data_IF_924034271578
#
_entry.id   IF_924034271578
#
_cell.length_a   1.000
_cell.length_b   1.000
_cell.length_c   1.000
_cell.angle_alpha   90.00
_cell.angle_beta   90.00
_cell.angle_gamma   90.00
#
_symmetry.space_group_name_H-M   'P 1'
#
loop_
_entity.id
_entity.type
_entity.pdbx_description
1 polymer ?
#
# COMPACT_ATOMS: atom_id res chain seq x y z
N UNK A 1 -33.13 57.63 -2.80
CA UNK A 1 -32.74 56.30 -3.54
C UNK A 1 -32.03 55.11 -2.51
N UNK A 2 -32.54 54.57 -2.14
CA UNK A 2 -31.73 53.81 -0.87
C UNK A 2 -30.87 52.80 -0.98
N UNK A 3 -30.08 52.80 -1.19
CA UNK A 3 -29.52 51.32 -1.74
C UNK A 3 -29.16 50.37 -0.61
N UNK A 4 -29.92 48.85 -0.55
CA UNK A 4 -29.84 48.09 -0.08
C UNK A 4 -28.50 47.01 -0.24
N UNK A 5 -27.53 47.02 0.13
CA UNK A 5 -26.45 46.03 -0.11
C UNK A 5 -26.55 45.12 0.82
N UNK A 6 -26.78 43.95 0.31
CA UNK A 6 -27.16 42.51 0.45
C UNK A 6 -25.94 41.94 0.63
N UNK A 7 -25.30 41.55 2.10
CA UNK A 7 -23.81 40.59 2.64
C UNK A 7 -24.19 39.51 2.57
N UNK A 8 -24.04 38.46 1.73
CA UNK A 8 -24.55 36.84 1.49
C UNK A 8 -23.13 36.19 2.10
N UNK A 9 -23.73 35.81 3.74
CA UNK A 9 -22.55 34.83 4.49
C UNK A 9 -22.11 33.88 3.79
N UNK A 10 -21.45 33.30 3.20
CA UNK A 10 -21.30 32.07 2.96
C UNK A 10 -20.88 31.30 3.69
N UNK A 11 -21.34 30.50 4.67
CA UNK A 11 -20.33 29.65 5.38
C UNK A 11 -19.96 27.87 4.98
N UNK A 12 -18.71 28.15 4.48
CA UNK A 12 -18.16 26.93 4.33
C UNK A 12 -18.04 25.73 5.40
N UNK A 13 -18.68 24.87 5.21
CA UNK A 13 -18.97 23.73 6.47
C UNK A 13 -17.58 22.73 5.98
N UNK A 14 -16.15 23.03 6.36
CA UNK A 14 -15.77 21.84 6.35
C UNK A 14 -16.10 20.25 6.49
N UNK A 15 -16.82 19.47 6.03
CA UNK A 15 -16.70 18.15 6.56
C UNK A 15 -15.65 17.41 6.56
N UNK A 16 -15.19 17.52 7.45
CA UNK A 16 -14.03 16.68 7.94
C UNK A 16 -14.07 15.37 7.69
N UNK A 17 -14.46 14.65 6.36
CA UNK A 17 -14.12 13.24 6.42
C UNK A 17 -13.09 12.22 7.29
N UNK A 18 -13.48 11.75 8.36
CA UNK A 18 -12.77 11.13 9.07
C UNK A 18 -12.84 9.90 8.44
N UNK A 19 -11.83 9.50 7.60
CA UNK A 19 -11.82 7.96 7.00
C UNK A 19 -11.31 7.36 8.09
N UNK A 20 -12.25 5.92 8.18
CA UNK A 20 -11.35 4.59 9.25
C UNK A 20 -9.84 4.21 9.27
N UNK A 21 -9.02 4.48 9.67
CA UNK A 21 -7.78 4.44 9.84
C UNK A 21 -7.68 3.04 10.21
N UNK A 22 -7.36 2.36 9.56
CA UNK A 22 -6.46 0.68 10.22
C UNK A 22 -6.34 0.04 11.46
N UNK A 23 -6.38 -0.77 12.37
CA UNK A 23 -6.39 -0.99 13.50
C UNK A 23 -5.25 -1.39 13.78
N UNK A 24 -3.70 -1.05 14.16
CA UNK A 24 -2.45 -1.56 14.43
C UNK A 24 -2.55 -2.36 15.14
N UNK A 25 -1.33 -3.65 14.85
CA UNK A 25 -1.00 -4.73 15.68
C UNK A 25 -2.06 -5.40 15.65
N UNK A 26 -3.15 -5.60 15.16
CA UNK A 26 -4.18 -6.57 14.70
C UNK A 26 -3.91 -7.45 13.79
N UNK A 27 -3.91 -8.45 13.76
CA UNK A 27 -3.83 -9.77 12.36
C UNK A 27 -4.92 -10.16 12.18
N UNK A 28 -4.80 -9.34 10.62
CA UNK A 28 -6.00 -9.66 9.65
C UNK A 28 -5.92 -11.28 8.88
N UNK A 29 -7.22 -11.33 8.17
CA UNK A 29 -7.03 -12.39 7.21
C UNK A 29 -7.70 -12.00 5.93
N UNK A 30 -6.92 -11.85 4.38
CA UNK A 30 -7.84 -11.37 3.24
C UNK A 30 -7.29 -12.59 2.63
N UNK A 31 -8.10 -13.00 1.14
CA UNK A 31 -8.23 -13.55 0.03
C UNK A 31 -7.96 -13.20 -1.03
N UNK A 32 -7.13 -13.28 -1.76
CA UNK A 32 -7.13 -12.90 -3.25
C UNK A 32 -7.62 -13.63 -4.01
N UNK A 33 -8.60 -13.48 -5.17
CA UNK A 33 -9.24 -14.23 -5.93
C UNK A 33 -8.53 -14.55 -7.38
N UNK A 34 -7.91 -13.94 -7.26
CA UNK A 34 -7.06 -14.30 -9.24
C UNK A 34 -6.11 -12.81 -8.76
N UNK A 35 -4.76 -13.53 -9.53
CA UNK A 35 -4.15 -12.40 -9.96
C UNK A 35 -4.13 -10.89 -10.89
N UNK A 36 -3.86 -9.93 -10.74
CA UNK A 36 -4.71 -8.60 -11.69
C UNK A 36 -4.18 -8.87 -12.76
N UNK A 37 -3.06 -9.55 -13.86
CA UNK A 37 -3.14 -9.49 -14.90
C UNK A 37 -4.09 -10.69 -15.72
N UNK A 38 -5.04 -11.29 -14.63
CA UNK A 38 -5.77 -12.59 -14.82
C UNK A 38 -7.17 -12.97 -14.49
N UNK A 39 -7.61 -11.09 -14.22
CA UNK A 39 -8.79 -10.80 -14.25
C UNK A 39 -9.91 -11.32 -15.04
N UNK A 40 -10.79 -11.48 -14.88
CA UNK A 40 -12.09 -11.75 -16.14
C UNK A 40 -12.89 -10.61 -16.11
N UNK A 41 -12.47 -10.12 -17.04
CA UNK A 41 -13.41 -8.60 -17.32
C UNK A 41 -12.73 -7.24 -17.58
N UNK A 42 -13.13 -6.22 -17.17
CA UNK A 42 -12.51 -4.50 -17.56
C UNK A 42 -11.46 -4.37 -16.06
N UNK A 43 -10.34 -3.65 -16.47
CA UNK A 43 -9.18 -3.54 -15.42
C UNK A 43 -10.10 -3.30 -14.30
N UNK A 44 -10.28 -3.71 -12.98
CA UNK A 44 -10.23 -3.47 -11.63
C UNK A 44 -9.60 -4.03 -10.59
N UNK A 45 -9.06 -3.14 -9.87
CA UNK A 45 -8.55 -3.71 -8.51
C UNK A 45 -9.41 -5.08 -7.57
N UNK A 46 -10.43 -5.25 -7.93
CA UNK A 46 -12.11 -5.88 -6.77
C UNK A 46 -10.75 -6.96 -6.77
N UNK A 47 -10.98 -8.30 -5.75
CA UNK A 47 -10.54 -9.52 -5.27
C UNK A 47 -8.78 -9.51 -5.92
N UNK A 48 -8.15 -8.57 -6.34
CA UNK A 48 -6.61 -8.53 -6.37
C UNK A 48 -6.30 -7.82 -5.64
N UNK A 49 -6.18 -6.76 -5.28
CA UNK A 49 -5.83 -5.57 -4.24
C UNK A 49 -6.09 -6.35 -2.93
N UNK A 50 -5.36 -5.43 -1.95
CA UNK A 50 -5.86 -4.87 -0.42
C UNK A 50 -5.52 -3.27 -0.52
N UNK A 51 -6.28 -2.70 0.58
CA UNK A 51 -6.44 -1.68 0.25
C UNK A 51 -6.60 -1.64 2.24
N UNK A 52 -6.09 -0.88 2.79
CA UNK A 52 -5.92 -0.94 4.64
C UNK A 52 -6.82 -0.13 4.96
N UNK A 53 -7.89 0.87 4.20
CA UNK A 53 -8.30 2.22 3.99
C UNK A 53 -9.18 2.52 3.22
N UNK A 54 -10.61 3.08 3.60
CA UNK A 54 -11.37 3.25 2.98
C UNK A 54 -10.62 4.66 1.72
N UNK A 55 -9.96 5.13 2.61
CA UNK A 55 -8.93 6.42 1.58
C UNK A 55 -8.68 5.81 0.54
N UNK A 56 -7.62 5.08 0.95
CA UNK A 56 -7.44 3.76 -0.58
C UNK A 56 -7.89 3.62 -1.53
N UNK A 57 -9.28 2.94 -0.84
CA UNK A 57 -10.22 2.35 -1.88
C UNK A 57 -10.72 3.81 -2.74
N UNK A 58 -11.58 5.02 -2.23
CA UNK A 58 -11.56 6.13 -2.82
C UNK A 58 -10.75 6.38 -3.84
N UNK A 59 -9.65 6.53 -3.48
CA UNK A 59 -7.85 7.06 -4.60
C UNK A 59 -8.37 5.98 -5.26
N UNK A 60 -8.63 4.77 -5.28
CA UNK A 60 -8.08 3.61 -6.44
C UNK A 60 -6.96 3.46 -5.76
N UNK A 61 -6.07 3.46 -5.20
CA UNK A 61 -4.61 3.27 -4.83
C UNK A 61 -4.90 2.26 -3.93
N UNK A 62 -4.43 0.93 -4.22
CA UNK A 62 -4.22 -0.13 -3.33
C UNK A 62 -2.68 -0.22 -2.80
N UNK A 63 -2.44 -0.54 -1.38
CA UNK A 63 -1.57 -0.60 -0.85
C UNK A 63 -0.79 -2.24 -0.82
N UNK A 64 -1.49 -3.38 -1.68
CA UNK A 64 -0.87 -4.04 -1.95
C UNK A 64 -1.46 -4.74 -2.99
N UNK A 65 -0.98 -4.89 -4.30
CA UNK A 65 -1.54 -5.84 -5.33
C UNK A 65 -0.94 -7.26 -5.46
N UNK A 66 -1.98 -7.67 -5.87
CA UNK A 66 -1.66 -9.32 -5.92
C UNK A 66 -1.78 -9.50 -7.64
N UNK A 67 -0.69 -9.88 -8.34
CA UNK A 67 -0.26 -9.59 -9.67
C UNK A 67 0.44 -11.22 -10.37
N UNK A 68 0.60 -11.43 -11.26
CA UNK A 68 1.57 -12.56 -12.10
C UNK A 68 1.01 -12.59 -13.47
N UNK A 69 1.11 -12.69 -14.74
CA UNK A 69 0.94 -13.83 -15.92
C UNK A 69 0.38 -14.99 -15.33
N UNK A 70 -0.79 -15.25 -16.47
CA UNK A 70 -1.77 -16.53 -16.18
C UNK A 70 -0.61 -17.82 -16.37
N UNK A 71 -0.31 -18.34 -15.31
CA UNK A 71 0.39 -19.61 -15.47
C UNK A 71 1.94 -19.47 -15.31
N UNK A 72 2.75 -18.11 -15.17
CA UNK A 72 3.59 -17.79 -14.31
C UNK A 72 4.06 -17.83 -12.94
N UNK A 73 5.16 -17.38 -12.40
CA UNK A 73 5.35 -16.86 -11.35
C UNK A 73 4.42 -15.78 -10.30
N UNK A 74 3.43 -15.74 -9.74
CA UNK A 74 2.79 -14.62 -9.13
C UNK A 74 3.41 -13.93 -8.71
N UNK A 75 3.00 -12.49 -7.93
CA UNK A 75 4.08 -11.51 -7.60
C UNK A 75 2.92 -10.65 -6.82
N UNK A 76 3.75 -9.97 -5.60
CA UNK A 76 3.02 -8.87 -4.82
C UNK A 76 4.04 -7.29 -5.43
N UNK A 77 3.13 -6.29 -5.24
CA UNK A 77 3.71 -5.29 -6.58
C UNK A 77 2.95 -4.09 -5.04
N UNK A 78 3.82 -3.19 -4.53
CA UNK A 78 3.34 -1.96 -4.04
C UNK A 78 3.28 -0.45 -4.32
N UNK A 79 4.33 -0.44 -5.48
CA UNK A 79 4.57 0.52 -6.27
C UNK A 79 3.40 0.62 -7.71
N UNK A 80 2.15 0.97 -8.00
CA UNK A 80 1.15 1.19 -9.03
C UNK A 80 1.17 1.98 -10.12
N UNK A 81 1.69 3.20 -9.48
CA UNK A 81 1.59 4.31 -10.09
C UNK A 81 2.81 5.09 -9.58
N UNK A 82 3.16 5.62 -11.15
CA UNK A 82 4.43 7.04 -10.96
C UNK A 82 5.01 7.22 -9.71
N UNK A 83 5.25 8.19 -8.66
CA UNK A 83 5.62 8.73 -8.03
C UNK A 83 5.55 8.36 -6.68
N UNK A 84 4.73 6.78 -6.48
CA UNK A 84 4.86 6.51 -5.52
C UNK A 84 6.04 5.64 -4.79
N UNK A 85 6.41 5.56 -4.35
CA UNK A 85 7.81 5.03 -3.25
C UNK A 85 6.97 3.75 -1.91
N UNK A 86 7.48 2.67 -2.33
CA UNK A 86 6.85 1.83 -2.29
C UNK A 86 8.03 0.37 -2.18
N UNK A 87 8.49 -0.63 -0.84
CA UNK A 87 9.59 -1.00 -0.90
C UNK A 87 8.91 -2.76 -0.18
N UNK A 88 8.94 -4.09 -0.29
CA UNK A 88 8.60 -4.95 0.08
C UNK A 88 10.26 -5.48 0.17
N UNK A 89 10.24 -6.33 1.31
CA UNK A 89 11.07 -7.31 1.94
C UNK A 89 10.82 -8.98 2.28
N UNK A 90 11.16 -9.60 1.58
CA UNK A 90 11.12 -10.88 1.99
C UNK A 90 11.68 -11.11 3.24
N UNK A 91 11.19 -11.54 4.39
CA UNK A 91 12.09 -11.99 5.88
C UNK A 91 11.65 -13.23 5.85
N UNK A 92 11.98 -14.23 5.31
CA UNK A 92 11.54 -16.15 5.40
C UNK A 92 10.55 -16.26 5.88
N UNK A 93 10.56 -17.56 6.53
CA UNK A 93 9.83 -18.07 7.57
C UNK A 93 9.58 -17.21 8.83
N UNK A 94 9.60 -16.56 9.37
CA UNK A 94 9.19 -15.55 10.35
C UNK A 94 7.82 -15.44 10.98
N UNK A 95 7.36 -16.06 11.87
CA UNK A 95 6.03 -15.87 12.39
C UNK A 95 5.27 -14.21 12.52
N UNK A 96 4.18 -14.28 12.00
CA UNK A 96 4.03 -12.64 11.56
C UNK A 96 3.62 -11.15 13.17
N UNK A 97 3.75 -12.61 14.33
CA UNK A 97 3.56 -11.66 15.35
C UNK A 97 5.30 -11.49 16.27
N UNK A 98 6.45 -12.00 15.19
CA UNK A 98 7.52 -11.71 15.86
C UNK A 98 8.46 -10.52 15.29
N UNK A 99 7.41 -9.89 14.15
CA UNK A 99 7.81 -8.99 13.41
C UNK A 99 7.68 -7.41 13.94
N UNK A 100 8.55 -6.93 14.14
CA UNK A 100 8.44 -5.46 14.90
C UNK A 100 8.94 -4.58 13.96
N UNK A 101 8.44 -3.07 13.89
CA UNK A 101 8.53 -2.29 13.06
C UNK A 101 10.24 -1.81 13.02
N UNK A 102 10.62 -2.05 14.10
CA UNK A 102 12.41 -2.12 14.13
C UNK A 102 12.74 -3.46 13.49
N UNK A 103 12.08 -4.54 13.51
CA UNK A 103 12.66 -5.93 12.87
C UNK A 103 12.28 -5.51 11.67
N UNK A 104 11.40 -5.40 10.96
CA UNK A 104 10.63 -5.30 9.62
C UNK A 104 12.37 -4.70 8.48
N UNK A 105 13.13 -4.12 8.93
CA UNK A 105 14.16 -3.48 8.11
C UNK A 105 16.07 -3.63 9.23
N UNK A 106 15.61 -4.27 10.10
CA UNK A 106 17.13 -4.56 10.71
C UNK A 106 17.46 -5.77 9.69
N UNK A 107 18.55 -5.49 8.88
CA UNK A 107 19.60 -6.17 8.25
C UNK A 107 20.29 -7.29 8.77
N UNK A 108 20.68 -7.25 9.90
CA UNK A 108 21.99 -8.07 11.06
C UNK A 108 20.95 -9.04 11.61
N UNK A 109 19.31 -8.55 12.16
CA UNK A 109 18.88 -9.50 13.18
C UNK A 109 18.07 -10.41 12.31
N UNK A 110 17.17 -10.19 11.55
CA UNK A 110 16.47 -11.37 11.14
C UNK A 110 16.87 -11.64 9.65
N UNK A 111 17.59 -13.03 9.80
CA UNK A 111 17.47 -14.26 8.45
C UNK A 111 17.69 -13.99 7.74
N UNK A 112 18.97 -13.34 6.81
CA UNK A 112 19.66 -12.89 5.63
C UNK A 112 19.93 -11.79 4.92
N UNK A 113 21.72 -12.52 5.47
CA UNK A 113 22.49 -12.00 4.14
C UNK A 113 21.82 -11.74 3.23
N UNK A 114 21.68 -10.48 1.94
CA UNK A 114 20.76 -10.51 1.46
C UNK A 114 19.44 -10.30 1.45
N UNK A 115 18.57 -9.90 2.30
CA UNK A 115 17.60 -8.88 2.27
C UNK A 115 17.84 -8.09 1.42
N UNK A 116 16.78 -7.80 -0.10
CA UNK A 116 16.60 -6.88 -0.41
C UNK A 116 15.13 -6.14 -0.64
N UNK A 117 15.60 -5.17 -0.97
CA UNK A 117 14.53 -4.61 -1.21
C UNK A 117 14.11 -4.05 -2.79
N UNK A 118 12.43 -4.28 -2.76
CA UNK A 118 12.32 -4.14 -3.79
C UNK A 118 10.60 -3.70 -4.19
N UNK A 119 10.15 -3.05 -5.45
CA UNK A 119 8.73 -2.96 -5.67
C UNK A 119 8.21 -3.70 -5.78
N UNK A 120 8.47 -5.13 -5.94
CA UNK A 120 7.57 -6.57 -6.60
C UNK A 120 8.58 -7.62 -6.41
N UNK A 121 7.62 -8.63 -5.25
CA UNK A 121 8.56 -9.49 -4.78
C UNK A 121 7.61 -11.09 -5.51
N UNK A 122 8.22 -11.72 -5.35
CA UNK A 122 7.59 -13.95 -5.51
C UNK A 122 6.71 -14.11 -4.50
N UNK A 123 5.32 -14.43 -4.87
CA UNK A 123 4.79 -14.85 -3.90
C UNK A 123 5.18 -16.43 -3.26
N UNK A 124 5.67 -16.66 -1.81
CA UNK A 124 6.24 -17.96 -2.02
C UNK A 124 5.52 -18.32 -0.07
N UNK A 125 4.92 -19.10 -0.42
CA UNK A 125 3.93 -19.78 0.92
C UNK A 125 4.41 -20.19 2.44
N UNK A 126 4.17 -19.77 3.01
CA UNK A 126 4.35 -19.63 4.24
C UNK A 126 5.79 -18.77 4.90
N UNK A 127 6.26 -17.38 3.44
CA UNK A 127 7.32 -16.28 3.84
C UNK A 127 6.25 -15.54 4.30
N UNK A 128 7.20 -14.57 5.28
CA UNK A 128 6.48 -13.14 5.76
C UNK A 128 7.38 -11.99 4.86
N UNK A 129 6.73 -11.02 4.82
CA UNK A 129 6.96 -9.76 4.06
C UNK A 129 7.16 -8.61 5.00
N UNK A 130 7.87 -7.60 4.66
CA UNK A 130 7.35 -6.27 5.13
C UNK A 130 7.43 -5.65 3.98
N UNK A 131 6.46 -4.59 4.52
CA UNK A 131 6.15 -3.60 3.47
C UNK A 131 5.80 -1.96 3.58
N UNK A 132 7.06 -1.20 3.25
CA UNK A 132 7.06 -0.08 3.54
C UNK A 132 6.43 0.80 2.43
N UNK A 133 4.87 1.58 2.45
CA UNK A 133 4.75 2.61 1.64
C UNK A 133 5.11 4.15 1.81
N UNK A 134 5.04 4.95 1.22
CA UNK A 134 5.33 6.02 0.97
C UNK A 134 5.09 6.94 -0.14
N UNK A 135 3.56 6.84 -0.13
CA UNK A 135 3.12 7.57 -1.41
C UNK A 135 2.70 9.10 -1.18
N UNK A 136 2.35 10.11 -2.16
CA UNK A 136 1.91 11.11 -1.81
C UNK A 136 1.05 11.53 -0.63
N UNK A 137 0.22 10.63 -0.20
CA UNK A 137 -0.99 11.07 1.01
C UNK A 137 -0.50 9.96 1.69
N UNK A 138 -0.12 9.04 1.80
CA UNK A 138 -0.27 7.86 3.02
C UNK A 138 1.34 7.57 2.89
N UNK A 139 1.65 7.04 4.62
CA UNK A 139 2.80 6.57 4.93
C UNK A 139 2.38 5.02 5.66
N UNK A 140 2.65 3.99 5.10
CA UNK A 140 2.10 3.09 6.10
C UNK A 140 3.55 1.74 6.32
N UNK A 141 3.78 1.15 7.30
CA UNK A 141 4.25 -0.12 7.53
C UNK A 141 3.46 -1.24 7.76
N UNK A 142 3.19 -2.33 7.28
CA UNK A 142 3.01 -3.40 7.27
C UNK A 142 3.58 -4.66 6.92
N UNK A 143 3.17 -5.79 7.56
CA UNK A 143 3.81 -6.87 7.14
C UNK A 143 2.37 -8.21 6.73
N UNK A 144 3.17 -8.99 6.03
CA UNK A 144 1.90 -10.02 5.86
C UNK A 144 3.02 -11.27 5.82
N UNK A 145 2.00 -12.60 5.96
CA UNK A 145 2.27 -13.89 5.37
C UNK A 145 1.42 -14.21 4.72
N UNK A 146 2.18 -15.62 4.05
CA UNK A 146 1.45 -16.21 2.86
C UNK A 146 0.98 -17.51 3.41
N UNK A 147 -0.34 -17.55 3.76
CA UNK A 147 -0.83 -18.72 4.43
C UNK A 147 -0.88 -19.75 3.16
N UNK A 148 -0.93 -19.74 2.14
CA UNK A 148 -1.43 -20.41 0.50
C UNK A 148 -1.73 -19.67 -0.88
N UNK A 149 -0.61 -20.09 -1.83
CA UNK A 149 -1.50 -19.08 -2.59
C UNK A 149 -1.59 -20.82 -4.01
N UNK A 150 -2.08 -20.19 -5.25
CA UNK A 150 -2.18 -20.72 -6.27
C UNK A 150 -1.28 -20.14 -7.54
N UNK A 151 -0.91 -20.78 -8.36
CA UNK A 151 0.01 -19.98 -9.94
C UNK A 151 -0.88 -19.63 -10.45
N UNK A 152 -2.28 -19.68 -10.79
CA UNK A 152 -3.42 -19.01 -11.50
C UNK A 152 -4.46 -18.69 -10.84
N UNK A 153 -4.31 -18.64 -9.28
CA UNK A 153 -5.05 -18.86 -8.64
C UNK A 153 -5.51 -17.91 -7.33
N UNK A 154 -6.06 -18.23 -6.51
CA UNK A 154 -6.22 -17.26 -4.98
C UNK A 154 -4.70 -17.43 -4.66
N UNK A 155 -4.77 -16.23 -3.65
CA UNK A 155 -3.86 -16.17 -2.55
C UNK A 155 -4.25 -15.70 -1.18
N UNK A 156 -4.25 -16.28 -0.21
CA UNK A 156 -4.56 -15.91 1.76
C UNK A 156 -3.19 -15.64 2.21
N UNK A 157 -3.55 -14.21 2.72
CA UNK A 157 -2.35 -13.53 3.41
C UNK A 157 -3.19 -13.91 4.84
N UNK A 158 -2.12 -13.32 6.04
CA UNK A 158 -2.09 -13.03 7.52
C UNK A 158 -1.35 -11.78 7.23
N UNK A 159 -1.83 -10.48 7.57
CA UNK A 159 -1.45 -9.18 7.50
C UNK A 159 -1.60 -8.39 9.29
N UNK A 160 -0.35 -7.61 9.51
CA UNK A 160 -1.19 -6.79 10.70
C UNK A 160 -0.38 -5.24 9.98
N UNK A 161 -0.81 -4.18 10.61
CA UNK A 161 -0.75 -3.03 10.19
C UNK A 161 0.34 -2.57 11.63
N UNK A 162 1.58 -2.01 11.43
CA UNK A 162 2.76 -1.42 12.31
C UNK A 162 2.39 -0.09 12.94
N UNK A 163 2.58 0.50 11.30
CA UNK A 163 2.36 2.14 11.39
C UNK A 163 1.43 2.52 10.30
N UNK A 164 0.39 3.08 9.79
CA UNK A 164 -0.43 4.20 8.91
C UNK A 164 -0.52 5.86 9.61
N UNK A 165 -0.60 6.04 8.43
CA UNK A 165 -0.79 7.73 8.51
C UNK A 165 -1.14 8.24 7.44
N UNK A 166 -2.30 9.00 7.24
CA UNK A 166 -2.62 9.82 6.10
C UNK A 166 -2.21 11.21 6.11
N UNK A 167 -1.11 12.04 5.38
CA UNK A 167 -0.62 12.96 5.20
C UNK A 167 -1.03 14.34 4.36
N UNK A 168 -1.72 15.08 4.60
CA UNK A 168 -2.13 16.01 3.85
C UNK A 168 -0.67 17.26 3.31
N UNK A 169 -0.53 16.88 2.52
CA UNK A 169 0.06 18.01 0.94
C UNK A 169 -0.09 19.63 1.58
N UNK A 170 1.20 20.10 2.43
CA UNK A 170 1.37 21.61 2.71
C UNK A 170 1.48 22.24 1.28
N UNK A 171 2.31 21.82 1.23
CA UNK A 171 3.47 22.34 -0.26
C UNK A 171 4.34 21.23 -1.12
N UNK A 172 4.46 21.70 -2.28
CA UNK A 172 5.56 20.44 -2.75
C UNK A 172 6.46 21.45 -3.54
N UNK A 173 7.72 20.93 -3.43
CA UNK A 173 8.94 21.84 -4.06
C UNK A 173 7.95 21.41 -5.84
N UNK A 174 8.61 22.74 -6.79
CA UNK A 174 7.90 22.50 -7.89
C UNK A 174 8.69 21.68 -9.06
N UNK A 175 9.70 20.91 -8.42
CA UNK A 175 10.29 19.79 -8.99
C UNK A 175 11.47 20.35 -9.66
N UNK A 176 12.43 19.32 -10.40
CA UNK A 176 13.07 19.58 -11.25
C UNK A 176 12.63 19.81 -12.55
N UNK A 177 13.53 20.96 -13.55
CA UNK A 177 12.83 21.03 -14.41
C UNK A 177 14.10 20.94 -15.60
N UNK A 178 14.11 19.65 -16.41
CA UNK A 178 15.05 19.76 -16.98
C UNK A 178 15.41 20.96 -18.57
N UNK A 179 14.54 21.85 -18.63
CA UNK A 179 14.82 22.64 -19.74
C UNK A 179 15.33 24.02 -18.72
N UNK A 180 15.48 23.97 -17.35
CA UNK A 180 16.49 24.69 -16.46
C UNK A 180 18.06 24.78 -16.55
N UNK A 181 18.70 25.58 -16.84
CA UNK A 181 19.89 25.31 -16.59
C UNK A 181 20.19 24.80 -14.90
N UNK A 182 21.05 24.14 -14.57
CA UNK A 182 22.07 23.91 -13.29
C UNK A 182 22.07 25.17 -12.99
N UNK A 183 21.50 25.68 -11.40
CA UNK A 183 22.16 27.10 -10.87
C UNK A 183 23.55 26.31 -10.49
#
# INVERSE_FOLDING_TARGET
>A
MDSFTYLSLFIFVAVASSFTLPELHVIKKISFKYPYSCQPGPSSYEGCALFLTDYGVLRNMPDLLYNGACGSSNTFEVMLAGDNFGMLSDLGDVPLENVTASKAFNYNRITGDDNTFTSTIKVVSGHTYAALLAKSEIRALFVFRVESYERSGPATISYAVKQYGIITLSQESPGFSWDEPNH
#
